data_IF_702534845172
#
_entry.id   IF_702534845172
#
_cell.length_a   1.000
_cell.length_b   1.000
_cell.length_c   1.000
_cell.angle_alpha   90.00
_cell.angle_beta   90.00
_cell.angle_gamma   90.00
#
_symmetry.space_group_name_H-M   'P 1'
#
loop_
_entity.id
_entity.type
_entity.pdbx_description
1 polymer ?
#
# COMPACT_ATOMS: atom_id res chain seq x y z
N UNK A 1 5.06 21.95 1.34
CA UNK A 1 4.35 21.27 0.13
C UNK A 1 4.34 22.71 -1.02
N UNK A 2 4.86 22.98 -1.36
CA UNK A 2 4.72 23.61 -3.06
C UNK A 2 3.58 23.41 -3.98
N UNK A 3 2.67 23.76 -3.99
CA UNK A 3 1.25 23.38 -4.83
C UNK A 3 1.63 23.55 -6.13
N UNK A 4 1.60 22.65 -7.12
CA UNK A 4 2.21 22.68 -8.80
C UNK A 4 3.08 22.42 -8.53
N UNK A 5 4.60 22.06 -7.85
CA UNK A 5 5.56 22.10 -7.88
C UNK A 5 5.93 20.52 -8.74
N UNK A 6 7.01 19.82 -9.49
CA UNK A 6 7.49 18.92 -10.17
C UNK A 6 6.71 17.83 -9.13
N UNK A 7 7.11 17.59 -8.10
CA UNK A 7 7.01 16.63 -7.31
C UNK A 7 5.88 16.50 -7.30
N UNK A 8 4.96 17.70 -6.72
CA UNK A 8 3.39 17.10 -6.02
C UNK A 8 3.11 17.00 -7.70
N UNK A 9 3.06 17.04 -8.85
CA UNK A 9 2.80 16.65 -10.33
C UNK A 9 3.07 15.19 -10.52
N UNK A 10 4.05 14.59 -10.26
CA UNK A 10 4.65 13.13 -10.16
C UNK A 10 3.32 12.70 -8.99
N UNK A 11 3.69 12.84 -7.80
CA UNK A 11 2.61 12.14 -6.66
C UNK A 11 1.33 11.83 -7.45
N UNK A 12 0.76 13.12 -7.44
CA UNK A 12 -0.55 13.32 -8.38
C UNK A 12 -0.83 12.40 -9.79
N UNK A 13 0.05 11.93 -10.64
CA UNK A 13 0.50 11.49 -11.62
C UNK A 13 0.39 9.87 -10.92
N UNK A 14 1.04 9.57 -10.48
CA UNK A 14 0.85 8.44 -9.85
C UNK A 14 0.05 7.82 -9.23
N UNK A 15 -0.51 8.70 -7.96
CA UNK A 15 -1.90 8.77 -7.34
C UNK A 15 -2.92 7.84 -8.08
N UNK A 16 -3.35 8.90 -9.08
CA UNK A 16 -4.92 8.83 -9.97
C UNK A 16 -4.15 7.71 -10.95
N UNK A 17 -2.95 7.75 -11.40
CA UNK A 17 -2.86 6.29 -11.85
C UNK A 17 -3.12 4.87 -11.65
N UNK A 18 -2.84 5.09 -10.15
CA UNK A 18 -2.74 3.64 -9.29
C UNK A 18 -4.29 3.58 -9.25
N UNK A 19 -4.96 4.45 -9.01
CA UNK A 19 -6.80 4.20 -8.65
C UNK A 19 -7.46 3.89 -10.01
N UNK A 20 -6.91 4.21 -10.74
CA UNK A 20 -7.76 4.33 -12.89
C UNK A 20 -7.54 3.20 -13.20
N UNK A 21 -6.47 2.44 -12.63
CA UNK A 21 -5.90 0.81 -13.56
C UNK A 21 -6.94 -0.02 -12.84
N UNK A 22 -7.68 -1.12 -13.07
CA UNK A 22 -8.21 -2.31 -12.74
C UNK A 22 -7.12 -3.15 -11.73
N UNK A 23 -7.25 -3.83 -10.28
CA UNK A 23 -6.22 -3.86 -10.09
C UNK A 23 -5.45 -5.27 -10.31
N UNK A 24 -6.84 -5.75 -11.17
CA UNK A 24 -6.24 -7.17 -11.74
C UNK A 24 -5.25 -7.04 -12.61
N UNK A 25 -5.63 -6.07 -13.78
CA UNK A 25 -4.77 -5.71 -14.62
C UNK A 25 -3.35 -4.97 -14.14
N UNK A 26 -3.39 -4.64 -13.21
CA UNK A 26 -1.78 -4.12 -12.60
C UNK A 26 -1.28 -5.71 -11.92
N UNK A 27 -2.09 -6.54 -11.34
CA UNK A 27 -1.24 -7.59 -10.64
C UNK A 27 -0.89 -8.72 -12.16
N UNK A 28 -1.92 -8.62 -12.84
CA UNK A 28 -0.84 -9.25 -14.59
C UNK A 28 -0.10 -8.68 -14.64
N UNK A 29 0.02 -7.24 -14.76
CA UNK A 29 1.61 -6.32 -15.11
C UNK A 29 2.59 -6.80 -14.25
N UNK A 30 2.24 -6.39 -13.30
CA UNK A 30 3.53 -7.59 -12.06
C UNK A 30 4.08 -8.45 -12.51
N UNK A 31 2.96 -9.15 -12.31
CA UNK A 31 3.66 -10.56 -12.82
C UNK A 31 4.25 -11.30 -13.96
N UNK A 32 4.24 -10.57 -14.95
CA UNK A 32 4.48 -9.85 -16.68
C UNK A 32 5.70 -9.70 -16.53
N UNK A 33 6.11 -8.56 -15.96
CA UNK A 33 7.21 -7.88 -15.86
C UNK A 33 8.26 -8.80 -14.83
N UNK A 34 7.82 -8.72 -13.49
CA UNK A 34 8.92 -9.12 -12.42
C UNK A 34 9.05 -10.36 -11.74
N UNK A 35 8.35 -11.62 -12.85
CA UNK A 35 8.26 -13.08 -12.56
C UNK A 35 8.51 -13.41 -13.91
N UNK A 36 8.15 -12.67 -15.31
CA UNK A 36 8.37 -13.45 -16.33
C UNK A 36 9.74 -12.89 -17.26
N UNK A 37 9.58 -11.65 -17.28
CA UNK A 37 10.49 -10.41 -18.01
C UNK A 37 11.92 -10.69 -17.18
N UNK A 38 11.84 -10.01 -16.01
CA UNK A 38 12.96 -9.79 -15.17
C UNK A 38 13.14 -11.22 -14.24
N UNK A 39 12.76 -11.93 -14.22
CA UNK A 39 12.99 -13.04 -13.07
C UNK A 39 13.58 -12.36 -11.87
N UNK A 40 13.13 -11.54 -11.15
CA UNK A 40 13.85 -11.09 -9.77
C UNK A 40 12.43 -11.68 -8.33
N UNK A 41 11.50 -11.57 -8.93
CA UNK A 41 10.27 -12.36 -7.81
C UNK A 41 9.80 -13.91 -8.26
N UNK A 42 9.43 -14.33 -7.22
CA UNK A 42 8.61 -15.83 -7.64
C UNK A 42 7.52 -15.53 -8.50
N UNK A 43 6.90 -16.62 -8.79
CA UNK A 43 5.62 -16.78 -9.42
C UNK A 43 4.29 -16.89 -8.38
N UNK A 44 3.36 -17.57 -9.05
CA UNK A 44 2.47 -17.60 -8.35
C UNK A 44 2.19 -18.92 -7.13
N UNK A 45 1.60 -18.62 -5.88
CA UNK A 45 1.71 -19.95 -5.17
C UNK A 45 2.41 -18.69 -3.29
N UNK A 46 2.39 -20.00 -2.79
CA UNK A 46 2.86 -19.35 -1.13
C UNK A 46 4.06 -19.86 -1.10
N UNK A 47 4.91 -20.56 -1.88
CA UNK A 47 6.77 -20.99 -1.76
C UNK A 47 6.91 -21.29 -3.33
N UNK A 48 8.06 -21.94 -3.40
CA UNK A 48 9.08 -22.42 -4.85
C UNK A 48 9.09 -23.63 -4.50
N UNK A 49 8.32 -24.47 -6.08
CA UNK A 49 8.29 -25.87 -5.99
C UNK A 49 9.72 -26.92 -5.30
N UNK A 50 10.75 -26.09 -4.64
CA UNK A 50 11.59 -26.68 -4.28
C UNK A 50 11.38 -27.07 -2.83
N UNK A 51 10.61 -26.08 -2.15
CA UNK A 51 10.28 -26.29 -0.59
C UNK A 51 8.69 -27.02 -0.15
N UNK A 52 8.72 -28.48 0.30
CA UNK A 52 7.64 -28.55 0.96
C UNK A 52 7.09 -27.38 1.96
N UNK A 53 5.72 -27.31 1.78
CA UNK A 53 4.92 -26.67 2.66
C UNK A 53 5.53 -26.72 4.22
N UNK A 54 5.54 -25.99 5.37
CA UNK A 54 5.55 -25.76 6.57
C UNK A 54 4.57 -26.52 7.40
N UNK A 55 5.05 -27.46 8.32
CA UNK A 55 4.12 -27.33 9.33
C UNK A 55 3.55 -26.24 10.11
N UNK A 56 1.70 -26.51 9.96
CA UNK A 56 1.03 -25.54 10.03
C UNK A 56 0.58 -25.40 11.36
N UNK A 57 1.26 -24.50 11.97
CA UNK A 57 1.35 -24.57 13.60
C UNK A 57 0.44 -22.82 13.49
N UNK A 58 0.61 -21.67 12.55
CA UNK A 58 0.15 -20.80 12.90
C UNK A 58 -0.89 -20.53 11.39
N UNK A 59 -0.29 -21.22 10.65
CA UNK A 59 -0.68 -20.77 9.23
C UNK A 59 -0.39 -19.88 7.98
N UNK A 60 0.96 -18.95 8.73
CA UNK A 60 1.37 -17.98 8.00
C UNK A 60 2.76 -19.29 7.49
N UNK A 61 3.11 -19.10 6.47
CA UNK A 61 4.19 -20.06 5.92
C UNK A 61 5.49 -19.31 6.58
N UNK A 62 5.28 -18.13 6.34
CA UNK A 62 6.91 -17.19 6.91
C UNK A 62 7.06 -17.73 8.56
N UNK A 63 6.24 -17.42 9.49
CA UNK A 63 6.31 -17.90 10.79
C UNK A 63 6.67 -19.11 11.01
N UNK A 64 5.54 -20.20 10.19
CA UNK A 64 5.86 -21.61 10.26
C UNK A 64 7.28 -21.99 9.77
N UNK A 65 7.57 -21.29 8.90
CA UNK A 65 8.59 -21.89 8.45
C UNK A 65 10.33 -21.57 9.41
N UNK A 66 9.62 -20.20 9.90
CA UNK A 66 11.06 -19.63 11.18
C UNK A 66 10.64 -20.84 12.34
N UNK A 67 9.69 -21.49 12.53
CA UNK A 67 9.23 -21.75 13.88
C UNK A 67 10.11 -23.54 13.57
N UNK A 68 10.09 -24.21 12.12
CA UNK A 68 10.65 -25.51 11.72
C UNK A 68 12.33 -24.99 11.71
N UNK A 69 12.74 -24.10 11.79
CA UNK A 69 13.98 -23.57 12.03
C UNK A 69 14.37 -23.24 10.15
N UNK A 70 13.79 -23.34 9.45
CA UNK A 70 14.64 -22.90 7.82
C UNK A 70 14.32 -21.77 7.65
N UNK A 71 15.39 -20.82 7.56
CA UNK A 71 15.19 -19.29 7.33
C UNK A 71 15.08 -19.56 5.81
N UNK A 72 15.70 -20.31 4.84
CA UNK A 72 15.63 -20.02 3.25
C UNK A 72 14.30 -20.12 2.98
N UNK A 73 13.76 -21.52 3.67
CA UNK A 73 11.83 -20.87 2.77
C UNK A 73 11.70 -20.29 3.72
N UNK A 74 11.69 -19.46 4.89
CA UNK A 74 10.96 -18.25 5.46
C UNK A 74 10.88 -17.00 3.98
N UNK A 75 12.14 -16.61 3.97
CA UNK A 75 12.49 -15.76 3.05
C UNK A 75 11.83 -16.33 1.51
N UNK A 76 11.66 -17.39 1.45
CA UNK A 76 10.94 -17.93 -0.21
C UNK A 76 9.80 -17.16 0.05
N UNK A 77 8.76 -17.56 1.48
CA UNK A 77 7.74 -16.93 1.61
C UNK A 77 7.65 -15.94 1.26
N UNK A 78 8.33 -14.99 1.92
CA UNK A 78 8.55 -13.47 1.97
C UNK A 78 8.62 -12.58 0.75
N UNK A 79 9.19 -13.86 -0.27
CA UNK A 79 9.39 -13.08 -1.73
C UNK A 79 8.31 -13.38 -2.30
N UNK A 80 7.63 -14.07 -2.20
CA UNK A 80 6.33 -15.13 -2.68
C UNK A 80 4.80 -13.77 -2.10
N UNK A 81 4.77 -13.42 -1.24
CA UNK A 81 4.03 -11.74 -0.58
C UNK A 81 4.27 -10.67 -1.12
N UNK A 82 5.77 -10.38 -1.43
CA UNK A 82 5.59 -9.38 -2.10
C UNK A 82 5.74 -8.56 -3.43
N UNK A 83 4.93 -9.29 -4.18
CA UNK A 83 4.10 -8.71 -5.44
C UNK A 83 2.69 -8.48 -4.95
N UNK A 84 1.96 -9.76 -4.37
CA UNK A 84 0.48 -9.41 -4.07
C UNK A 84 0.77 -8.16 -3.36
N UNK A 85 1.36 -8.27 -1.99
CA UNK A 85 1.60 -6.60 -1.30
C UNK A 85 1.34 -5.53 -1.80
N UNK A 86 2.58 -5.21 -2.94
CA UNK A 86 2.54 -4.24 -3.65
C UNK A 86 1.23 -3.73 -4.76
N UNK A 87 0.61 -4.88 -5.28
CA UNK A 87 -0.68 -4.97 -5.84
C UNK A 87 -1.54 -3.87 -4.63
N UNK A 88 -1.87 -4.44 -3.65
CA UNK A 88 -2.58 -3.98 -2.76
C UNK A 88 -2.63 -2.74 -2.06
N UNK A 89 -1.07 -2.67 -1.84
CA UNK A 89 -0.93 -1.40 -1.42
C UNK A 89 -0.98 -0.63 -2.44
N UNK A 90 -0.26 -0.35 -3.56
CA UNK A 90 -0.69 0.58 -4.77
C UNK A 90 -2.24 1.14 -5.05
N UNK A 91 -2.95 0.08 -4.33
CA UNK A 91 -4.17 0.63 -4.56
C UNK A 91 -5.02 1.46 -3.33
N UNK A 92 -4.70 0.95 -2.35
CA UNK A 92 -4.85 1.72 -1.12
C UNK A 92 -4.05 2.75 -1.12
N UNK A 93 -3.18 3.02 -0.95
CA UNK A 93 -1.80 4.56 -1.12
C UNK A 93 -2.22 5.60 -2.04
N UNK A 94 -2.75 4.93 -3.51
CA UNK A 94 -3.53 5.73 -4.17
C UNK A 94 -4.35 6.62 -3.36
N UNK A 95 -5.42 5.93 -2.84
CA UNK A 95 -6.49 6.68 -2.04
C UNK A 95 -6.13 7.20 -1.18
N UNK A 96 -5.68 6.91 -0.17
CA UNK A 96 -4.95 7.98 0.61
C UNK A 96 -3.99 8.73 0.26
N UNK A 97 -3.47 8.98 -0.41
CA UNK A 97 -2.27 9.90 -0.39
C UNK A 97 -3.40 10.93 -1.36
N UNK A 98 -4.28 10.68 -2.35
CA UNK A 98 -5.16 11.69 -2.78
C UNK A 98 -6.40 12.44 -1.69
N UNK A 99 -6.95 11.61 -0.97
CA UNK A 99 -7.25 12.04 0.04
C UNK A 99 -6.60 13.60 1.34
N UNK A 100 -5.48 12.67 1.54
CA UNK A 100 -4.86 13.10 2.47
C UNK A 100 -4.16 14.57 1.67
N UNK A 101 -3.52 14.43 0.88
CA UNK A 101 -3.40 15.92 0.26
C UNK A 101 -4.68 16.75 -0.24
N UNK A 102 -5.45 16.32 -0.54
CA UNK A 102 -6.94 17.45 -1.04
C UNK A 102 -7.10 18.09 0.63
N UNK A 103 -7.38 17.08 1.37
CA UNK A 103 -7.84 17.88 2.75
C UNK A 103 -6.66 18.84 4.08
N UNK A 104 -5.45 18.06 3.02
CA UNK A 104 -4.19 18.83 3.57
C UNK A 104 -4.05 20.79 3.11
N UNK A 105 -4.72 20.62 1.67
CA UNK A 105 -4.67 21.66 0.90
C UNK A 105 -5.64 22.62 0.99
N UNK A 106 -6.94 21.87 1.95
CA UNK A 106 -8.40 22.75 2.63
C UNK A 106 -7.60 23.79 3.95
N UNK A 107 -7.35 22.75 4.41
CA UNK A 107 -7.01 23.12 5.85
C UNK A 107 -5.55 24.04 5.76
N UNK A 108 -4.99 24.06 5.52
CA UNK A 108 -4.18 24.90 5.03
C UNK A 108 -4.56 26.44 4.50
N UNK A 109 -5.24 26.39 3.70
CA UNK A 109 -6.50 27.67 3.71
C UNK A 109 -7.38 28.24 4.60
N UNK A 110 -7.65 27.75 5.92
CA UNK A 110 -8.37 27.88 6.92
C UNK A 110 -7.78 29.21 7.53
N UNK A 111 -8.89 29.96 8.38
CA UNK A 111 -8.18 30.77 9.00
C UNK A 111 -7.47 31.10 10.39
N UNK A 112 -7.62 29.59 10.85
CA UNK A 112 -6.69 29.47 12.31
C UNK A 112 -5.52 29.07 11.55
N UNK A 113 -5.41 29.01 10.92
CA UNK A 113 -3.32 28.51 10.07
C UNK A 113 -3.26 29.76 9.34
N UNK A 114 -4.01 30.52 8.54
CA UNK A 114 -3.29 32.30 8.63
C UNK A 114 -3.44 32.85 9.98
N UNK A 115 -4.10 32.53 10.51
CA UNK A 115 -3.89 33.56 12.14
C UNK A 115 -2.32 32.59 12.33
N UNK A 116 -2.17 31.94 12.39
CA UNK A 116 -0.79 30.63 12.95
C UNK A 116 0.27 31.53 12.09
N UNK A 117 0.01 31.67 10.68
CA UNK A 117 1.14 32.32 10.37
C UNK A 117 1.37 33.85 10.47
N UNK A 118 0.66 34.74 10.60
CA UNK A 118 0.51 35.69 11.13
C UNK A 118 1.43 36.12 12.48
N UNK A 119 1.62 34.66 13.44
CA UNK A 119 1.94 34.65 14.56
C UNK A 119 3.08 34.53 14.80
N UNK A 120 4.17 34.37 13.10
CA UNK A 120 5.44 33.96 12.85
C UNK A 120 5.67 32.74 13.39
N UNK A 121 4.96 31.71 13.43
CA UNK A 121 5.20 30.21 13.20
C UNK A 121 5.49 29.92 11.78
N UNK A 122 7.00 28.85 12.10
CA UNK A 122 7.56 28.34 10.94
C UNK A 122 7.05 27.45 10.11
N UNK A 123 7.08 27.21 8.66
CA UNK A 123 6.00 26.39 7.96
C UNK A 123 5.99 25.03 8.28
N UNK A 124 6.99 24.30 8.87
CA UNK A 124 7.07 22.86 9.48
C UNK A 124 5.94 22.77 10.35
N UNK A 125 6.33 23.85 11.79
CA UNK A 125 5.07 23.79 12.60
C UNK A 125 3.58 24.20 12.32
N UNK A 126 3.77 24.65 11.29
CA UNK A 126 2.44 25.13 10.92
C UNK A 126 1.41 24.44 10.19
N UNK A 127 2.55 23.16 9.32
CA UNK A 127 1.95 22.15 8.45
C UNK A 127 1.35 20.64 9.60
N UNK A 128 2.26 20.44 10.56
CA UNK A 128 2.89 19.36 11.26
C UNK A 128 1.41 19.06 12.57
N UNK A 129 1.60 20.23 13.08
CA UNK A 129 1.14 20.80 14.20
C UNK A 129 -0.34 21.48 13.93
N UNK A 130 -0.47 22.15 13.37
CA UNK A 130 -1.93 22.92 12.91
C UNK A 130 -3.01 21.83 11.89
N UNK A 131 -2.28 22.35 10.92
CA UNK A 131 -2.92 21.67 9.44
C UNK A 131 -3.01 20.16 9.17
N UNK A 132 -1.76 19.21 9.47
CA UNK A 132 -2.15 17.95 9.68
C UNK A 132 -3.30 17.14 10.30
N UNK A 133 -2.96 17.95 11.52
CA UNK A 133 -4.18 17.13 12.86
C UNK A 133 -5.26 17.03 11.65
N UNK A 134 -6.20 18.17 11.72
CA UNK A 134 -7.61 18.21 11.20
C UNK A 134 -7.61 17.97 10.07
N UNK A 135 -6.22 17.87 9.00
CA UNK A 135 -6.49 16.56 7.84
C UNK A 135 -6.63 15.65 7.48
N UNK A 136 -6.01 14.39 8.87
CA UNK A 136 -6.04 13.14 9.24
C UNK A 136 -7.22 12.46 9.63
N UNK A 137 -8.48 13.56 10.54
CA UNK A 137 -9.36 13.22 10.29
C UNK A 137 -10.18 12.27 9.13
N UNK A 138 -10.60 12.83 8.15
CA UNK A 138 -10.93 12.61 6.99
C UNK A 138 -10.05 11.32 6.25
N UNK A 139 -9.24 11.38 6.53
CA UNK A 139 -7.79 10.12 6.06
C UNK A 139 -7.83 9.07 6.99
N UNK A 140 -8.73 8.90 8.26
CA UNK A 140 -8.66 7.73 9.28
C UNK A 140 -10.11 7.24 8.71
N UNK A 141 -10.61 7.77 8.53
CA UNK A 141 -11.75 7.54 7.76
C UNK A 141 -12.26 6.04 6.69
N UNK A 142 -10.88 6.81 5.70
CA UNK A 142 -10.54 6.28 3.90
C UNK A 142 -9.95 4.95 4.39
N UNK A 143 -8.80 5.29 5.61
CA UNK A 143 -8.19 4.13 6.01
C UNK A 143 -8.81 3.10 6.52
N UNK A 144 -9.62 3.12 7.30
CA UNK A 144 -10.41 2.02 8.08
C UNK A 144 -11.39 1.55 6.94
N UNK A 145 -12.02 2.52 5.86
CA UNK A 145 -12.92 2.03 5.09
C UNK A 145 -11.62 0.69 4.43
N UNK A 146 -10.81 1.45 3.37
CA UNK A 146 -9.72 0.62 2.67
C UNK A 146 -9.42 -0.63 3.50
N UNK A 147 -9.23 -0.37 4.36
CA UNK A 147 -9.16 -1.78 5.21
C UNK A 147 -10.02 -2.59 4.80
N UNK A 148 -11.20 -2.11 5.26
CA UNK A 148 -12.74 -3.70 5.10
C UNK A 148 -12.69 -3.79 3.57
N UNK A 149 -12.37 -2.80 2.74
CA UNK A 149 -11.95 -3.15 1.24
C UNK A 149 -10.73 -4.48 1.21
N UNK A 150 -10.00 -4.39 1.85
CA UNK A 150 -8.70 -5.48 1.77
C UNK A 150 -9.26 -6.74 2.15
N UNK A 151 -10.01 -6.48 3.30
CA UNK A 151 -10.73 -7.63 3.74
C UNK A 151 -11.54 -8.39 3.03
N UNK A 152 -12.27 -7.39 1.95
CA UNK A 152 -13.47 -7.97 1.06
C UNK A 152 -13.16 -8.16 0.08
N UNK A 153 -12.18 -7.35 -0.52
CA UNK A 153 -11.65 -6.95 -2.09
C UNK A 153 -10.47 -7.99 -3.07
N UNK A 154 -10.04 -8.99 -1.63
CA UNK A 154 -8.94 -9.73 -2.17
C UNK A 154 -8.61 -11.02 -3.08
N UNK A 155 -10.23 -11.53 -3.30
CA UNK A 155 -10.49 -12.27 -4.19
C UNK A 155 -9.78 -12.21 -5.81
N UNK A 156 -10.06 -11.35 -6.22
CA UNK A 156 -9.26 -11.29 -7.72
C UNK A 156 -7.56 -11.54 -7.53
N UNK A 157 -6.79 -10.63 -6.78
CA UNK A 157 -5.72 -10.54 -6.67
C UNK A 157 -5.08 -12.16 -5.65
N UNK A 158 -6.19 -13.04 -4.92
CA UNK A 158 -5.52 -14.13 -4.31
C UNK A 158 -5.64 -15.37 -5.23
N UNK A 159 -6.84 -15.33 -5.99
CA UNK A 159 -6.70 -16.14 -7.48
C UNK A 159 -6.12 -15.57 -8.56
N UNK A 160 -5.42 -14.23 -9.42
CA UNK A 160 -4.18 -14.43 -9.89
C UNK A 160 -3.05 -15.19 -8.97
N UNK A 161 -2.18 -14.46 -8.06
CA UNK A 161 -1.10 -15.15 -7.33
C UNK A 161 -1.39 -16.43 -6.68
N UNK A 162 -2.45 -17.17 -6.96
CA UNK A 162 -2.64 -18.60 -6.12
C UNK A 162 -2.69 -18.53 -4.95
N UNK A 163 -2.71 -17.53 -3.80
CA UNK A 163 -3.05 -17.44 -2.78
C UNK A 163 -3.68 -17.63 -1.96
N UNK A 164 -4.00 -18.83 -0.96
CA UNK A 164 -5.21 -19.26 -0.78
C UNK A 164 -5.57 -18.35 0.99
N UNK A 165 -6.21 -17.43 0.72
CA UNK A 165 -6.54 -16.60 1.48
C UNK A 165 -8.21 -16.11 2.16
N UNK A 166 -8.30 -14.80 2.89
CA UNK A 166 -10.02 -14.84 3.72
C UNK A 166 -11.13 -14.55 2.49
N UNK A 167 -10.29 -14.21 1.18
CA UNK A 167 -11.57 -14.37 0.31
C UNK A 167 -12.10 -15.34 -0.91
N UNK A 168 -11.30 -16.83 -0.09
CA UNK A 168 -11.79 -17.68 -1.25
C UNK A 168 -12.82 -19.05 -0.63
#
# INVERSE_FOLDING_TARGET
IRRNSILDQIVRAISVTGVSIPAFWFALLMLYFFYYKLKIFPGPGRLSNSFSAPASVTGMYVIDSLIEGNPAKAMDAVRHLILPSIVLAAFTMGLITRTTRSNLLDALSTDYVRTAKAKGLNSICLILKHALGNALIPVMTVIGLGLGNLLGGMVLVETIFKWPGVGQ
#
